data_IF_509569115089
#
_entry.id   IF_509569115089
#
_cell.length_a   1.000
_cell.length_b   1.000
_cell.length_c   1.000
_cell.angle_alpha   90.00
_cell.angle_beta   90.00
_cell.angle_gamma   90.00
#
_symmetry.space_group_name_H-M   'P 1'
#
loop_
_entity.id
_entity.type
_entity.pdbx_description
1 polymer ?
#
# COMPACT_ATOMS: atom_id res chain seq x y z
N UNK A 1 10.21 -49.01 -5.66
CA UNK A 1 9.02 -49.57 -6.40
C UNK A 1 8.04 -48.06 -5.21
N UNK A 2 8.24 -47.91 -4.40
CA UNK A 2 6.97 -46.73 -3.33
C UNK A 2 7.77 -45.64 -4.33
N UNK A 3 8.67 -44.94 -3.86
CA UNK A 3 9.23 -43.79 -4.61
C UNK A 3 7.94 -43.21 -6.14
N UNK A 4 8.18 -44.29 -7.16
CA UNK A 4 7.88 -44.61 -7.99
C UNK A 4 6.31 -43.92 -8.74
N UNK A 5 5.82 -44.87 -7.55
CA UNK A 5 4.05 -44.97 -7.57
C UNK A 5 3.91 -43.14 -6.89
N UNK A 6 4.15 -43.15 -5.93
CA UNK A 6 4.41 -41.67 -5.28
C UNK A 6 4.39 -40.22 -6.28
N UNK A 7 5.46 -40.57 -7.20
CA UNK A 7 6.00 -39.54 -8.33
C UNK A 7 4.51 -39.92 -9.31
N UNK A 8 4.24 -41.14 -9.85
CA UNK A 8 2.70 -41.16 -10.94
C UNK A 8 1.77 -40.36 -10.49
N UNK A 9 1.53 -40.25 -9.34
CA UNK A 9 0.12 -40.40 -8.37
C UNK A 9 0.30 -38.74 -8.02
N UNK A 10 1.62 -37.86 -8.13
CA UNK A 10 1.71 -36.73 -8.14
C UNK A 10 1.55 -36.09 -9.62
N UNK A 11 1.83 -36.25 -10.38
CA UNK A 11 2.09 -35.95 -11.67
C UNK A 11 0.69 -36.16 -12.26
N UNK A 12 -0.29 -36.92 -11.90
CA UNK A 12 -1.60 -36.77 -12.38
C UNK A 12 -2.48 -35.89 -11.74
N UNK A 13 -2.13 -35.92 -10.12
CA UNK A 13 -2.73 -35.31 -9.94
C UNK A 13 -2.42 -33.64 -9.85
N UNK A 14 -1.25 -33.23 -10.76
CA UNK A 14 -0.70 -31.79 -10.88
C UNK A 14 -1.59 -31.68 -12.32
N UNK A 15 -1.23 -32.92 -12.93
CA UNK A 15 -2.61 -32.42 -14.43
C UNK A 15 -3.39 -32.52 -14.32
N UNK A 16 -4.20 -32.84 -13.46
CA UNK A 16 -6.06 -32.31 -13.55
C UNK A 16 -5.93 -31.33 -12.92
N UNK A 17 -5.35 -30.89 -11.88
CA UNK A 17 -5.65 -29.62 -11.09
C UNK A 17 -5.08 -28.15 -12.26
N UNK A 18 -4.15 -28.56 -13.08
CA UNK A 18 -4.31 -27.89 -14.36
C UNK A 18 -5.16 -27.86 -15.17
N UNK A 19 -5.58 -29.01 -15.44
CA UNK A 19 -6.84 -28.95 -16.83
C UNK A 19 -8.06 -28.19 -15.53
N UNK A 20 -8.35 -28.60 -14.54
CA UNK A 20 -9.42 -27.83 -13.96
C UNK A 20 -9.23 -26.10 -13.94
N UNK A 21 -7.93 -25.67 -13.68
CA UNK A 21 -7.66 -24.50 -13.57
C UNK A 21 -7.55 -23.79 -15.00
N UNK A 22 -7.16 -24.53 -16.00
CA UNK A 22 -7.41 -23.96 -17.78
C UNK A 22 -9.10 -23.48 -18.10
N UNK A 23 -9.85 -25.23 -17.54
CA UNK A 23 -11.01 -24.75 -17.52
C UNK A 23 -11.80 -23.61 -17.05
N UNK A 24 -11.58 -23.64 -15.79
CA UNK A 24 -12.13 -21.88 -14.60
C UNK A 24 -11.51 -20.74 -15.34
N UNK A 25 -10.11 -20.70 -15.87
CA UNK A 25 -9.56 -19.61 -17.10
C UNK A 25 -10.15 -19.30 -17.78
N UNK A 26 -10.84 -20.42 -18.80
CA UNK A 26 -11.49 -20.50 -19.94
C UNK A 26 -13.53 -19.54 -19.42
N UNK A 27 -13.62 -20.54 -18.26
CA UNK A 27 -15.50 -19.58 -18.04
C UNK A 27 -14.97 -18.38 -17.17
N UNK A 28 -14.12 -18.01 -16.64
CA UNK A 28 -13.84 -16.63 -16.22
C UNK A 28 -13.81 -15.93 -17.53
N UNK A 29 -12.87 -15.74 -18.64
CA UNK A 29 -12.22 -15.24 -20.05
C UNK A 29 -14.18 -14.83 -20.24
N UNK A 30 -15.12 -15.81 -20.65
CA UNK A 30 -16.18 -15.85 -21.24
C UNK A 30 -17.50 -14.94 -20.32
N UNK A 31 -17.25 -14.74 -18.80
CA UNK A 31 -18.08 -14.17 -18.76
C UNK A 31 -17.59 -12.83 -18.40
N UNK A 32 -16.11 -12.56 -17.81
CA UNK A 32 -15.14 -11.22 -17.83
C UNK A 32 -16.34 -10.80 -19.76
N UNK A 33 -15.94 -11.44 -20.60
CA UNK A 33 -16.69 -10.93 -22.01
C UNK A 33 -18.39 -10.56 -22.05
N UNK A 34 -18.75 -11.44 -21.20
CA UNK A 34 -20.24 -10.75 -21.19
C UNK A 34 -20.37 -9.84 -20.59
N UNK A 35 -19.98 -9.49 -19.36
CA UNK A 35 -19.39 -8.68 -18.05
C UNK A 35 -19.27 -7.27 -18.78
N UNK A 36 -18.14 -7.36 -20.11
CA UNK A 36 -17.83 -6.23 -21.06
C UNK A 36 -18.78 -5.54 -21.64
N UNK A 37 -19.37 -6.46 -22.84
CA UNK A 37 -20.30 -6.73 -23.92
C UNK A 37 -21.60 -5.56 -22.76
N UNK A 38 -21.93 -6.15 -21.16
CA UNK A 38 -22.80 -5.68 -20.60
C UNK A 38 -22.83 -4.17 -20.43
N UNK A 39 -21.21 -4.06 -19.85
CA UNK A 39 -20.83 -2.22 -19.73
C UNK A 39 -20.90 -1.58 -21.32
N UNK A 40 -20.92 -2.53 -22.39
CA UNK A 40 -20.41 -1.31 -23.46
C UNK A 40 -21.61 -1.82 -24.21
N UNK A 41 -22.66 -2.06 -23.56
CA UNK A 41 -24.53 -1.92 -24.17
C UNK A 41 -24.58 -1.07 -23.66
N UNK A 42 -24.22 -0.45 -22.67
CA UNK A 42 -24.67 0.77 -21.29
C UNK A 42 -24.48 1.72 -22.08
N UNK A 43 -22.79 1.81 -22.25
CA UNK A 43 -22.04 2.86 -22.86
C UNK A 43 -22.42 3.23 -24.25
N UNK A 44 -23.08 2.50 -25.38
CA UNK A 44 -23.19 2.18 -26.51
C UNK A 44 -24.11 2.78 -26.96
N UNK A 45 -25.00 2.88 -26.09
CA UNK A 45 -26.56 3.46 -26.51
C UNK A 45 -26.25 4.88 -27.27
N UNK A 46 -25.47 5.62 -26.44
CA UNK A 46 -24.98 7.17 -26.95
C UNK A 46 -23.85 7.90 -28.08
N UNK A 47 -22.96 6.46 -28.46
CA UNK A 47 -22.08 6.89 -29.16
C UNK A 47 -22.22 6.27 -31.04
N UNK A 48 -23.47 5.66 -30.78
CA UNK A 48 -24.42 5.48 -32.10
C UNK A 48 -25.38 6.47 -32.42
N UNK A 49 -25.25 7.53 -32.95
CA UNK A 49 -26.29 8.56 -33.62
C UNK A 49 -27.85 9.08 -32.46
N UNK A 50 -27.12 10.47 -32.28
CA UNK A 50 -28.30 11.32 -32.07
C UNK A 50 -29.75 11.48 -32.48
N UNK A 51 -30.52 10.35 -32.95
CA UNK A 51 -31.85 10.58 -32.84
C UNK A 51 -32.89 9.00 -32.31
N UNK A 52 -32.27 8.73 -31.53
CA UNK A 52 -33.31 7.60 -30.95
C UNK A 52 -33.69 8.18 -29.07
N UNK A 53 -34.55 9.04 -28.65
CA UNK A 53 -35.57 8.94 -28.18
C UNK A 53 -35.78 7.59 -27.74
N UNK A 54 -34.81 6.80 -27.57
CA UNK A 54 -35.01 5.30 -26.88
C UNK A 54 -35.66 5.54 -25.31
N UNK A 55 -36.49 5.46 -25.18
CA UNK A 55 -36.79 5.65 -23.58
C UNK A 55 -36.34 4.18 -22.97
N UNK A 56 -34.90 4.41 -22.86
CA UNK A 56 -34.03 3.01 -21.98
C UNK A 56 -34.78 3.15 -20.66
N UNK A 57 -36.08 2.84 -20.75
CA UNK A 57 -37.13 2.81 -19.08
C UNK A 57 -36.05 2.26 -18.16
N UNK A 58 -36.16 3.11 -16.69
CA UNK A 58 -35.54 2.51 -15.61
C UNK A 58 -35.57 0.77 -15.73
N UNK A 59 -37.07 -0.10 -16.22
CA UNK A 59 -36.65 -0.99 -16.33
C UNK A 59 -35.64 -2.20 -17.21
N UNK A 60 -35.12 -0.93 -17.73
CA UNK A 60 -33.75 -2.06 -18.59
C UNK A 60 -32.65 -1.69 -17.74
N UNK A 61 -32.52 -0.45 -17.10
CA UNK A 61 -31.52 -0.08 -16.32
C UNK A 61 -31.33 -1.02 -15.07
N UNK A 62 -32.74 -1.67 -14.73
CA UNK A 62 -32.89 -2.07 -13.80
C UNK A 62 -32.42 -4.25 -13.64
N UNK A 63 -32.90 -4.20 -15.07
CA UNK A 63 -32.14 -5.81 -15.84
C UNK A 63 -31.44 -5.68 -15.85
N UNK A 64 -30.18 -5.04 -16.44
CA UNK A 64 -28.94 -5.03 -16.36
C UNK A 64 -28.52 -4.60 -15.52
N UNK A 65 -29.41 -4.13 -14.27
CA UNK A 65 -28.33 -4.15 -12.60
C UNK A 65 -28.36 -5.32 -12.32
N UNK A 66 -29.45 -6.36 -12.53
CA UNK A 66 -29.56 -7.16 -12.02
C UNK A 66 -28.86 -8.46 -12.92
N UNK A 67 -28.72 -8.29 -14.11
CA UNK A 67 -27.80 -9.28 -15.26
C UNK A 67 -26.45 -9.08 -14.38
N UNK A 68 -25.91 -7.79 -14.48
CA UNK A 68 -24.18 -7.29 -13.72
C UNK A 68 -24.35 -7.77 -12.11
N UNK A 69 -24.94 -7.73 -11.31
CA UNK A 69 -25.45 -8.52 -10.03
C UNK A 69 -25.23 -10.21 -10.08
N UNK A 70 -25.61 -10.66 -11.10
CA UNK A 70 -25.71 -12.13 -11.11
C UNK A 70 -24.19 -12.74 -11.61
N UNK A 71 -24.03 -11.79 -12.62
CA UNK A 71 -22.71 -12.33 -13.70
C UNK A 71 -21.09 -11.57 -12.54
N UNK A 72 -21.59 -10.95 -11.58
CA UNK A 72 -20.08 -10.65 -10.45
C UNK A 72 -20.19 -11.45 -9.59
N UNK A 73 -21.54 -11.93 -9.24
CA UNK A 73 -21.57 -13.12 -8.16
C UNK A 73 -21.25 -14.22 -8.64
N UNK A 74 -21.25 -14.63 -10.03
CA UNK A 74 -20.64 -16.03 -10.39
C UNK A 74 -19.07 -15.92 -10.93
N UNK A 75 -18.78 -14.90 -11.60
CA UNK A 75 -17.43 -14.36 -11.44
C UNK A 75 -16.47 -14.83 -10.49
N UNK A 76 -17.11 -13.64 -9.40
CA UNK A 76 -16.29 -14.27 -8.19
C UNK A 76 -16.34 -15.27 -7.24
N UNK A 77 -17.06 -16.30 -7.53
CA UNK A 77 -17.59 -17.43 -7.47
C UNK A 77 -16.63 -18.33 -8.07
N UNK A 78 -16.45 -18.38 -9.38
CA UNK A 78 -15.20 -18.59 -10.65
C UNK A 78 -13.58 -18.67 -9.78
N UNK A 79 -13.26 -17.12 -9.30
CA UNK A 79 -12.35 -16.45 -9.05
C UNK A 79 -12.01 -17.43 -7.59
N UNK A 80 -12.85 -17.56 -6.68
CA UNK A 80 -12.44 -17.91 -5.79
C UNK A 80 -12.06 -19.66 -5.65
N UNK A 81 -13.09 -19.90 -6.53
CA UNK A 81 -12.94 -21.58 -7.10
C UNK A 81 -11.27 -22.00 -8.03
N UNK A 82 -10.72 -20.41 -8.40
CA UNK A 82 -9.58 -20.72 -9.13
C UNK A 82 -8.75 -20.43 -8.15
N UNK A 83 -8.50 -19.73 -7.11
CA UNK A 83 -7.73 -19.43 -5.78
C UNK A 83 -7.87 -20.88 -5.49
N UNK A 84 -8.76 -21.37 -4.53
CA UNK A 84 -8.87 -22.48 -4.21
C UNK A 84 -8.15 -23.83 -5.37
N UNK A 85 -8.28 -23.86 -6.63
CA UNK A 85 -7.48 -24.82 -6.93
C UNK A 85 -5.70 -24.46 -7.25
N UNK A 86 -5.83 -23.05 -7.11
CA UNK A 86 -4.24 -22.59 -6.92
C UNK A 86 -3.67 -22.73 -5.99
N UNK A 87 -4.28 -22.85 -4.64
CA UNK A 87 -3.99 -23.05 -3.71
C UNK A 87 -3.40 -24.64 -3.02
N UNK A 88 -3.74 -25.66 -3.61
CA UNK A 88 -3.94 -27.14 -3.57
C UNK A 88 -3.03 -27.75 -4.73
N UNK A 89 -2.73 -26.68 -5.89
CA UNK A 89 -1.71 -26.77 -6.79
C UNK A 89 -0.36 -26.12 -6.22
N UNK A 90 -0.41 -25.09 -4.88
CA UNK A 90 1.05 -24.76 -3.88
C UNK A 90 1.14 -25.87 -3.52
N UNK A 91 -0.16 -25.70 -2.16
CA UNK A 91 0.53 -26.99 -1.42
C UNK A 91 1.17 -28.48 -2.23
N UNK A 92 0.48 -28.62 -3.04
CA UNK A 92 1.24 -30.02 -3.67
C UNK A 92 2.78 -29.66 -4.36
N UNK A 93 3.09 -28.56 -4.72
CA UNK A 93 4.34 -28.27 -4.49
C UNK A 93 5.29 -28.47 -4.00
N UNK A 94 4.84 -27.57 -2.86
CA UNK A 94 5.61 -27.67 -1.71
C UNK A 94 5.86 -29.30 -0.89
N UNK A 95 5.01 -29.84 -0.80
CA UNK A 95 4.91 -31.06 -0.31
C UNK A 95 6.06 -32.14 -1.40
N UNK A 96 6.25 -31.92 -2.30
CA UNK A 96 7.24 -32.86 -3.34
C UNK A 96 8.29 -32.46 -3.91
N UNK A 97 9.32 -33.18 -4.30
CA UNK A 97 11.13 -32.88 -4.49
C UNK A 97 10.72 -32.41 -5.68
N UNK A 98 9.27 -32.06 -6.43
CA UNK A 98 9.20 -31.47 -7.70
C UNK A 98 9.30 -29.75 -7.65
N UNK A 99 8.79 -29.24 -6.67
CA UNK A 99 9.52 -27.71 -6.04
C UNK A 99 10.82 -27.01 -6.34
N UNK A 100 11.66 -27.88 -6.43
CA UNK A 100 13.37 -27.42 -6.95
C UNK A 100 13.44 -27.90 -8.63
N UNK A 101 11.95 -27.87 -8.99
CA UNK A 101 11.69 -28.07 -10.43
C UNK A 101 11.76 -26.54 -11.08
N UNK A 102 12.17 -25.85 -11.66
CA UNK A 102 12.08 -24.17 -12.11
C UNK A 102 10.85 -24.58 -12.97
N UNK A 103 10.85 -25.13 -14.15
CA UNK A 103 9.35 -25.47 -14.48
C UNK A 103 8.22 -25.41 -14.16
N UNK A 104 8.09 -26.18 -12.82
CA UNK A 104 6.45 -26.15 -12.28
C UNK A 104 6.86 -24.90 -11.39
N UNK A 105 7.88 -23.96 -10.70
CA UNK A 105 7.73 -23.14 -10.07
C UNK A 105 7.48 -21.40 -11.15
N UNK A 106 7.83 -21.99 -12.23
CA UNK A 106 7.23 -20.69 -13.38
C UNK A 106 5.56 -21.26 -13.76
N UNK A 107 5.07 -22.48 -14.10
CA UNK A 107 3.99 -22.67 -14.13
C UNK A 107 3.32 -21.95 -13.15
N UNK A 108 3.22 -22.14 -12.00
CA UNK A 108 2.81 -21.73 -10.96
C UNK A 108 2.67 -20.52 -10.68
N UNK A 109 3.62 -19.47 -11.51
CA UNK A 109 3.94 -18.37 -11.02
C UNK A 109 2.94 -17.95 -11.74
N UNK A 110 3.18 -18.30 -13.51
CA UNK A 110 2.31 -18.31 -14.23
C UNK A 110 0.57 -18.26 -13.60
N UNK A 111 -0.04 -18.99 -13.19
CA UNK A 111 -1.34 -19.13 -13.04
C UNK A 111 -1.68 -17.83 -11.94
N UNK A 112 -0.44 -17.64 -10.52
CA UNK A 112 -0.66 -16.24 -9.99
C UNK A 112 -0.56 -15.21 -10.99
N UNK A 113 -0.24 -14.94 -11.67
CA UNK A 113 -0.25 -13.81 -12.22
C UNK A 113 -1.83 -13.49 -13.38
N UNK A 114 -2.11 -14.58 -13.79
CA UNK A 114 -2.89 -15.24 -14.39
C UNK A 114 -4.33 -14.53 -13.43
N UNK A 115 -4.05 -15.37 -12.45
CA UNK A 115 -5.75 -15.03 -11.30
C UNK A 115 -5.74 -13.54 -11.00
N UNK A 116 -4.27 -12.65 -10.93
CA UNK A 116 -4.37 -11.48 -10.16
C UNK A 116 -4.95 -10.72 -11.40
N UNK A 117 -4.55 -10.77 -12.79
CA UNK A 117 -5.24 -9.99 -13.95
C UNK A 117 -6.28 -10.76 -13.83
N UNK A 118 -7.19 -11.31 -13.86
CA UNK A 118 -8.70 -11.70 -14.40
C UNK A 118 -9.23 -10.48 -12.56
N UNK A 119 -8.52 -10.48 -11.84
CA UNK A 119 -9.05 -10.13 -10.25
C UNK A 119 -8.90 -8.29 -10.64
N UNK A 120 -7.90 -8.17 -11.05
CA UNK A 120 -7.59 -6.86 -11.40
C UNK A 120 -8.72 -6.03 -12.62
N UNK A 121 -8.67 -6.70 -13.63
CA UNK A 121 -9.98 -6.90 -15.27
C UNK A 121 -11.16 -6.72 -14.08
N UNK A 122 -11.67 -7.99 -13.35
CA UNK A 122 -12.78 -7.76 -13.22
C UNK A 122 -13.54 -6.26 -12.20
N UNK A 123 -12.22 -5.98 -11.77
CA UNK A 123 -12.81 -4.89 -10.34
C UNK A 123 -12.59 -3.43 -11.25
N UNK A 124 -12.28 -3.37 -12.76
CA UNK A 124 -12.43 -2.52 -13.27
C UNK A 124 -13.11 -2.34 -14.11
N UNK A 125 -13.47 -3.60 -14.91
CA UNK A 125 -14.93 -4.12 -15.26
C UNK A 125 -16.22 -3.48 -14.49
N UNK A 126 -16.33 -3.59 -12.95
CA UNK A 126 -16.96 -3.74 -12.47
C UNK A 126 -17.34 -2.63 -11.70
N UNK A 127 -16.22 -1.85 -11.46
CA UNK A 127 -16.03 0.15 -11.29
C UNK A 127 -16.60 0.72 -12.76
N UNK A 128 -16.51 0.14 -13.92
CA UNK A 128 -16.54 0.84 -15.30
C UNK A 128 -18.29 0.75 -14.75
N UNK A 129 -18.68 0.08 -15.29
CA UNK A 129 -19.99 -0.66 -14.97
C UNK A 129 -20.83 0.14 -13.93
N UNK A 130 -20.22 0.02 -13.14
CA UNK A 130 -21.21 1.08 -11.65
C UNK A 130 -21.37 2.03 -11.95
N UNK A 131 -19.88 3.04 -12.73
CA UNK A 131 -20.42 4.35 -13.27
C UNK A 131 -21.08 4.60 -14.13
N UNK A 132 -21.30 3.63 -15.28
CA UNK A 132 -22.08 3.74 -16.11
C UNK A 132 -23.48 3.65 -15.48
N UNK A 133 -23.47 2.43 -14.67
CA UNK A 133 -25.26 2.31 -14.29
C UNK A 133 -26.11 3.41 -13.57
N UNK A 134 -24.80 4.13 -12.57
CA UNK A 134 -25.34 4.92 -11.81
C UNK A 134 -25.85 6.57 -12.53
N UNK A 135 -24.66 6.78 -13.54
CA UNK A 135 -24.90 7.70 -14.74
C UNK A 135 -26.60 7.77 -15.36
N UNK A 136 -26.62 6.24 -15.66
CA UNK A 136 -27.77 5.85 -16.27
C UNK A 136 -29.05 5.94 -15.11
N UNK A 137 -29.01 5.76 -14.11
CA UNK A 137 -29.91 6.17 -12.73
C UNK A 137 -30.09 7.44 -12.65
N UNK A 138 -29.19 8.83 -12.47
CA UNK A 138 -29.16 9.67 -12.46
C UNK A 138 -29.62 10.31 -13.60
N UNK A 139 -29.57 10.03 -14.94
CA UNK A 139 -30.39 10.47 -16.18
C UNK A 139 -31.62 9.67 -16.49
N UNK A 140 -31.99 9.14 -15.78
CA UNK A 140 -33.28 7.84 -15.94
C UNK A 140 -33.95 8.56 -14.81
N UNK A 141 -34.19 8.80 -13.80
CA UNK A 141 -34.16 9.36 -12.54
C UNK A 141 -34.72 11.33 -13.67
N UNK A 142 -33.68 12.04 -14.16
CA UNK A 142 -33.41 12.72 -14.61
C UNK A 142 -34.51 13.31 -15.79
N UNK A 143 -34.88 12.26 -16.22
CA UNK A 143 -35.59 12.42 -17.82
C UNK A 143 -37.38 12.03 -16.52
N UNK A 144 -37.35 11.36 -15.55
CA UNK A 144 -38.29 11.17 -14.89
C UNK A 144 -39.01 12.28 -14.31
N UNK A 145 -38.10 13.25 -13.70
CA UNK A 145 -38.56 14.26 -13.30
C UNK A 145 -38.89 14.77 -14.30
N UNK A 146 -38.04 15.10 -15.41
CA UNK A 146 -38.73 16.56 -16.29
C UNK A 146 -39.86 16.05 -17.17
N UNK A 147 -39.80 14.69 -17.27
CA UNK A 147 -41.29 14.26 -17.91
C UNK A 147 -42.62 14.42 -17.21
N UNK A 148 -42.49 14.68 -15.41
CA UNK A 148 -43.42 14.92 -14.93
C UNK A 148 -43.33 16.56 -14.34
N UNK A 149 -42.07 17.43 -14.84
CA UNK A 149 -42.20 18.59 -14.66
C UNK A 149 -42.68 19.43 -16.25
N UNK A 150 -42.67 18.98 -16.86
CA UNK A 150 -43.21 19.49 -17.77
C UNK A 150 -45.09 20.01 -17.83
N UNK A 151 -45.36 19.48 -16.45
CA UNK A 151 -46.52 19.94 -15.87
C UNK A 151 -46.35 20.46 -14.53
N UNK A 152 -45.85 21.57 -14.60
CA UNK A 152 -46.38 23.03 -14.07
C UNK A 152 -45.08 23.03 -12.83
N UNK A 153 -44.74 24.16 -12.81
CA UNK A 153 -44.30 25.10 -11.36
C UNK A 153 -42.76 25.11 -11.86
N UNK A 154 -41.73 25.52 -12.63
CA UNK A 154 -40.71 26.57 -12.91
C UNK A 154 -40.14 27.06 -11.34
N UNK A 155 -39.46 26.98 -10.77
CA UNK A 155 -38.50 27.75 -9.81
C UNK A 155 -38.24 27.15 -8.42
N UNK A 156 -38.66 25.94 -7.92
CA UNK A 156 -38.72 25.07 -6.61
C UNK A 156 -37.74 23.71 -6.66
N UNK A 157 -37.61 23.07 -8.16
CA UNK A 157 -36.75 22.12 -8.25
C UNK A 157 -35.05 22.58 -8.40
N UNK A 158 -34.95 23.88 -8.96
CA UNK A 158 -33.62 24.12 -9.47
C UNK A 158 -33.22 24.73 -8.22
N UNK A 159 -33.92 24.98 -7.00
CA UNK A 159 -33.03 25.81 -6.24
C UNK A 159 -32.55 24.42 -4.91
N UNK A 160 -33.55 23.16 -5.18
CA UNK A 160 -32.62 22.14 -4.29
C UNK A 160 -31.57 21.48 -5.04
N UNK A 161 -31.31 21.48 -6.20
CA UNK A 161 -30.58 20.59 -7.24
C UNK A 161 -29.27 21.60 -6.78
N UNK A 162 -29.18 23.00 -6.97
CA UNK A 162 -27.95 24.02 -6.63
C UNK A 162 -27.68 23.92 -5.20
N UNK A 163 -28.70 23.69 -4.32
CA UNK A 163 -27.96 23.45 -3.03
C UNK A 163 -27.36 22.29 -2.79
N UNK A 164 -27.53 21.45 -3.53
CA UNK A 164 -26.53 19.92 -3.33
C UNK A 164 -25.08 19.96 -3.99
N UNK A 165 -25.51 20.54 -5.44
CA UNK A 165 -24.19 20.90 -6.23
C UNK A 165 -23.41 22.12 -5.47
N UNK A 166 -23.93 23.34 -4.80
CA UNK A 166 -23.13 23.48 -4.07
C UNK A 166 -22.85 22.56 -2.66
N UNK A 167 -23.21 22.34 -2.56
CA UNK A 167 -23.14 21.01 -0.88
C UNK A 167 -21.58 20.40 -1.36
N UNK A 168 -22.19 19.42 -2.59
CA UNK A 168 -20.91 18.76 -3.52
C UNK A 168 -19.08 19.69 -3.55
N UNK A 169 -19.73 20.55 -3.94
CA UNK A 169 -18.53 21.30 -4.35
C UNK A 169 -17.61 21.91 -2.63
N UNK A 170 -18.94 22.36 -1.73
CA UNK A 170 -18.18 22.47 -0.31
C UNK A 170 -17.38 20.95 0.06
N UNK A 171 -18.00 19.65 0.19
CA UNK A 171 -17.71 18.84 0.45
C UNK A 171 -16.43 18.20 -0.90
N UNK A 172 -15.93 18.54 -1.62
CA UNK A 172 -14.82 18.25 -2.22
C UNK A 172 -13.89 19.36 -1.64
N UNK A 173 -13.78 20.72 -1.32
CA UNK A 173 -13.31 21.76 -1.36
C UNK A 173 -12.49 21.44 0.26
N UNK A 174 -13.56 20.55 1.23
CA UNK A 174 -12.68 20.16 2.38
C UNK A 174 -12.03 18.95 2.50
N UNK A 175 -12.64 18.31 1.23
CA UNK A 175 -11.49 17.23 0.64
C UNK A 175 -10.56 17.22 0.61
N UNK A 176 -10.02 18.58 -0.40
CA UNK A 176 -8.52 19.18 -0.62
C UNK A 176 -8.09 19.53 0.58
N UNK A 177 -8.97 20.22 1.26
CA UNK A 177 -8.37 20.75 2.73
C UNK A 177 -7.82 19.95 3.61
N UNK A 178 -8.54 19.19 3.75
CA UNK A 178 -8.00 17.56 4.30
C UNK A 178 -6.87 16.51 3.96
N UNK A 179 -6.53 16.66 2.64
CA UNK A 179 -5.29 16.24 2.13
C UNK A 179 -4.36 17.11 2.30
N UNK A 180 -4.39 18.65 2.12
CA UNK A 180 -3.43 19.53 2.43
C UNK A 180 -2.71 19.12 3.52
N UNK A 181 -3.55 19.04 5.33
CA UNK A 181 -3.32 19.27 6.64
C UNK A 181 -2.72 18.05 7.00
N UNK A 182 -3.11 16.56 6.15
CA UNK A 182 -2.70 15.33 6.17
C UNK A 182 -1.39 15.77 6.05
N UNK A 183 -1.19 16.11 4.61
CA UNK A 183 0.32 15.59 4.19
C UNK A 183 1.33 17.17 5.06
N UNK A 184 0.44 18.02 5.60
CA UNK A 184 1.16 19.28 6.49
C UNK A 184 1.96 18.32 7.76
N UNK A 185 0.79 17.39 8.16
CA UNK A 185 0.30 16.98 9.43
C UNK A 185 2.04 15.73 9.30
N UNK A 186 1.72 15.19 8.17
CA UNK A 186 3.18 13.68 7.82
C UNK A 186 4.35 14.54 7.59
N UNK A 187 4.74 15.87 6.74
CA UNK A 187 5.72 16.93 6.90
C UNK A 187 6.46 17.14 8.20
N UNK A 188 5.42 17.42 9.19
CA UNK A 188 5.68 18.15 10.67
C UNK A 188 6.42 16.62 11.22
N UNK A 189 5.43 15.27 10.96
CA UNK A 189 6.11 14.51 11.99
C UNK A 189 7.40 14.10 11.37
N UNK A 190 7.92 13.56 10.06
CA UNK A 190 9.00 13.75 9.67
C UNK A 190 10.12 14.76 9.84
N UNK A 191 9.80 15.93 10.20
CA UNK A 191 10.87 16.73 10.69
C UNK A 191 10.97 16.75 11.95
N UNK A 192 10.09 16.37 12.78
CA UNK A 192 10.04 16.06 14.16
C UNK A 192 10.77 14.85 14.56
N UNK A 193 10.86 13.68 13.43
CA UNK A 193 12.16 12.56 13.38
C UNK A 193 12.92 12.85 13.33
N UNK A 194 13.26 13.65 12.47
CA UNK A 194 14.87 14.14 11.65
C UNK A 194 15.47 14.80 13.35
N UNK A 195 14.41 16.08 13.62
CA UNK A 195 15.11 16.54 15.03
C UNK A 195 15.74 15.64 16.23
N UNK A 196 14.63 14.68 16.01
CA UNK A 196 14.85 13.92 17.06
C UNK A 196 16.26 12.80 16.91
N UNK A 197 16.32 12.75 16.20
CA UNK A 197 18.01 11.72 15.26
C UNK A 197 18.71 12.64 15.40
N UNK A 198 18.81 14.25 15.45
CA UNK A 198 19.71 14.95 15.25
C UNK A 198 20.18 15.11 16.72
N UNK A 199 19.13 15.47 17.62
CA UNK A 199 19.36 15.47 18.81
C UNK A 199 20.02 14.03 20.00
N UNK A 200 19.57 12.95 19.34
CA UNK A 200 19.98 11.76 19.31
C UNK A 200 21.72 11.64 19.29
N UNK A 201 22.03 11.88 17.98
CA UNK A 201 23.27 12.56 17.23
C UNK A 201 24.66 13.70 18.21
N UNK A 202 23.53 14.54 18.79
CA UNK A 202 24.54 15.82 19.48
C UNK A 202 24.75 14.93 20.83
N UNK A 203 23.62 13.91 21.56
CA UNK A 203 23.71 13.51 22.51
C UNK A 203 24.76 12.39 22.39
N UNK A 204 24.48 11.89 21.32
CA UNK A 204 26.19 10.60 21.27
C UNK A 204 27.55 11.40 21.15
N UNK A 205 27.63 12.45 20.76
CA UNK A 205 29.01 13.40 20.59
C UNK A 205 29.20 13.57 21.73
N UNK A 206 28.19 14.61 22.41
CA UNK A 206 28.36 14.65 23.48
C UNK A 206 28.68 13.66 24.51
N UNK A 207 28.51 12.87 24.93
CA UNK A 207 29.04 11.31 25.31
C UNK A 207 30.33 11.02 25.16
N UNK A 208 30.46 11.82 24.03
CA UNK A 208 31.95 11.27 23.45
C UNK A 208 32.85 11.76 23.48
N UNK A 209 32.50 13.22 23.66
CA UNK A 209 33.27 14.19 24.32
C UNK A 209 33.85 14.30 25.78
N UNK A 210 32.37 14.36 26.97
CA UNK A 210 33.15 13.98 27.97
C UNK A 210 34.00 12.68 28.27
N UNK A 211 34.29 11.48 27.38
CA UNK A 211 34.83 10.37 27.53
C UNK A 211 36.16 10.75 26.79
N UNK A 212 36.22 11.68 26.25
CA UNK A 212 37.56 12.26 26.17
C UNK A 212 38.28 13.49 27.08
N UNK A 213 37.25 13.52 27.87
CA UNK A 213 37.55 14.87 29.14
C UNK A 213 38.60 14.37 30.25
N UNK A 214 38.82 12.87 30.30
CA UNK A 214 39.80 12.35 30.90
C UNK A 214 41.16 12.05 30.53
N UNK A 215 41.04 12.19 29.07
CA UNK A 215 42.20 12.10 28.14
C UNK A 215 42.95 13.28 28.22
N UNK A 216 41.81 14.69 27.95
CA UNK A 216 42.52 15.93 27.98
C UNK A 216 42.95 16.17 29.19
N UNK A 217 42.35 15.33 30.80
CA UNK A 217 42.75 16.32 32.05
C UNK A 217 44.21 15.44 31.83
N UNK A 218 44.48 13.87 31.65
CA UNK A 218 45.95 13.64 31.73
C UNK A 218 47.04 14.13 30.67
N UNK A 219 46.51 14.75 29.80
CA UNK A 219 47.31 14.91 29.03
C UNK A 219 47.85 17.07 30.29
N UNK A 220 46.80 17.70 30.44
CA UNK A 220 47.43 18.93 30.81
C UNK A 220 48.14 18.64 32.10
N UNK A 221 47.52 17.31 32.87
CA UNK A 221 48.33 17.10 34.30
C UNK A 221 49.73 16.26 33.99
N UNK A 222 50.11 16.24 32.84
CA UNK A 222 51.35 15.71 31.99
C UNK A 222 52.46 17.05 31.72
N UNK A 223 51.24 17.65 31.03
CA UNK A 223 52.27 19.13 30.92
C UNK A 223 52.27 19.62 32.11
N UNK A 224 51.61 20.18 33.53
CA UNK A 224 51.82 20.55 34.69
C UNK A 224 52.75 19.96 35.09
N UNK A 225 53.23 18.72 35.44
CA UNK A 225 54.34 17.71 36.00
C UNK A 225 55.41 18.09 35.12
N UNK A 226 55.62 18.18 34.24
CA UNK A 226 56.82 18.58 33.28
C UNK A 226 57.29 20.08 33.81
N UNK A 227 56.32 20.43 34.07
CA UNK A 227 56.80 22.10 33.98
C UNK A 227 57.62 22.36 35.55
N UNK A 228 56.79 21.54 36.44
CA UNK A 228 57.41 21.51 37.62
C UNK A 228 58.33 20.90 38.35
N UNK A 229 58.79 19.88 37.18
CA UNK A 229 59.96 18.76 37.91
C UNK A 229 60.74 19.12 38.51
N UNK A 230 61.74 20.23 37.52
CA UNK A 230 62.71 20.94 37.71
C UNK A 230 62.74 22.03 39.08
N UNK A 231 61.74 22.48 39.43
CA UNK A 231 61.08 23.46 40.57
C UNK A 231 61.43 21.96 41.76
N UNK A 232 60.39 21.06 42.09
CA UNK A 232 60.85 20.27 42.26
C UNK A 232 62.08 19.88 43.27
N UNK A 233 62.76 19.01 41.82
CA UNK A 233 63.76 18.70 42.10
C UNK A 233 64.53 19.94 42.89
N UNK A 234 64.97 21.31 42.66
CA UNK A 234 65.37 22.59 43.22
C UNK A 234 64.88 22.73 44.95
N UNK A 235 63.62 22.44 44.97
CA UNK A 235 62.84 22.66 46.57
C UNK A 235 63.64 21.40 47.26
N UNK A 236 63.37 20.04 46.87
CA UNK A 236 64.08 19.13 47.71
C UNK A 236 65.58 19.33 47.85
N UNK A 237 66.42 19.93 47.26
CA UNK A 237 68.25 20.19 47.13
C UNK A 237 67.87 21.58 48.59
N UNK A 238 67.12 22.32 48.03
CA UNK A 238 66.90 23.58 49.17
C UNK A 238 66.56 22.94 50.85
N UNK A 239 65.75 22.16 50.52
CA UNK A 239 64.89 21.76 52.12
C UNK A 239 66.47 20.53 52.18
N UNK A 240 67.03 19.83 51.93
CA UNK A 240 67.95 18.86 52.10
C UNK A 240 69.36 19.55 52.81
N UNK A 241 69.59 20.80 52.12
CA UNK A 241 70.68 21.61 52.38
C UNK A 241 70.60 22.51 53.65
N UNK A 242 69.22 22.70 54.15
CA UNK A 242 68.77 22.87 55.20
C UNK A 242 68.78 22.24 56.39
N UNK A 243 68.30 20.75 56.00
CA UNK A 243 68.17 19.42 57.34
C UNK A 243 69.78 19.61 57.54
N UNK A 244 70.62 19.65 56.24
CA UNK A 244 71.93 19.48 56.48
C UNK A 244 72.36 20.83 57.63
N UNK A 245 72.17 21.84 57.57
CA UNK A 245 72.77 23.09 58.15
C UNK A 245 72.39 22.93 59.77
N UNK A 246 71.11 22.26 59.46
CA UNK A 246 70.27 22.39 61.18
C UNK A 246 70.80 21.09 61.33
N UNK A 247 71.09 19.97 60.94
CA UNK A 247 71.80 18.84 61.45
C UNK A 247 73.38 19.48 62.13
N UNK A 248 74.09 20.07 61.63
CA UNK A 248 75.34 20.42 61.51
C UNK A 248 75.62 21.62 62.84
N UNK A 249 74.54 22.10 62.81
CA UNK A 249 74.58 23.70 63.44
C UNK A 249 73.89 23.01 65.29
N UNK A 250 73.13 21.91 65.34
CA UNK A 250 72.91 21.15 66.10
C UNK A 250 74.07 19.94 66.68
N UNK A 251 74.79 19.74 66.09
CA UNK A 251 76.19 18.93 66.60
C UNK A 251 77.57 20.13 66.75
#
# INVERSE_FOLDING_TARGET
MAEANTCNSFVTKWEDLRKRARSLETDVDVKLLSLNKLGASLGGVRGSALHQESNFGLDNVSLSRNTFEALSVDIQNLLDQLTNVNERMEELLRDSVYARNPASSHTMQRHREILQDYSHEFRRAQGNINVLLERELLMASSNAGICQINIGSDGLNNRRSDLFLKEHEHIKSSDKLLDDQIGLALSTKESLFVQRLGLKNISKKMTTLTKRYPAVHSLMQKIHVKKSRDAMVIAAVVSLCLILMFIYSVS
#
